data_IF_069005748214
#
_entry.id   IF_069005748214
#
_cell.length_a   1.000
_cell.length_b   1.000
_cell.length_c   1.000
_cell.angle_alpha   90.00
_cell.angle_beta   90.00
_cell.angle_gamma   90.00
#
_symmetry.space_group_name_H-M   'P 1'
#
loop_
_entity.id
_entity.type
_entity.pdbx_description
1 polymer ?
#
# COMPACT_ATOMS: atom_id res chain seq x y z
N UNK A 1 10.11 -6.12 19.54
CA UNK A 1 9.00 -5.05 18.08
C UNK A 1 10.31 -5.20 17.16
N UNK A 2 9.75 -4.78 16.11
CA UNK A 2 10.75 -4.14 15.05
C UNK A 2 10.35 -2.76 15.21
N UNK A 3 11.72 -2.07 15.27
CA UNK A 3 12.14 -0.90 14.91
C UNK A 3 11.07 -0.08 13.53
N UNK A 4 11.23 1.18 13.52
CA UNK A 4 10.46 1.87 12.20
C UNK A 4 12.36 2.30 11.53
N UNK A 5 11.88 1.20 9.82
CA UNK A 5 13.52 1.31 9.20
C UNK A 5 12.93 -0.23 8.37
N UNK A 6 14.02 -0.67 7.97
CA UNK A 6 14.65 -1.72 7.22
C UNK A 6 14.29 -3.37 7.57
N UNK A 7 13.60 -3.67 7.60
CA UNK A 7 13.04 -4.66 7.67
C UNK A 7 12.85 -6.11 6.87
N UNK A 8 12.82 -7.44 7.11
CA UNK A 8 12.53 -8.43 6.40
C UNK A 8 11.33 -9.36 7.14
N UNK A 9 10.59 -9.28 5.96
CA UNK A 9 9.08 -10.29 5.94
C UNK A 9 9.15 -11.41 5.88
N UNK A 10 8.44 -12.63 6.31
CA UNK A 10 8.16 -13.69 5.24
C UNK A 10 6.27 -13.69 5.10
N UNK A 11 6.04 -13.43 4.05
CA UNK A 11 4.82 -13.71 3.70
C UNK A 11 4.38 -15.43 4.15
N UNK A 12 3.10 -15.08 4.61
CA UNK A 12 2.42 -16.34 5.31
C UNK A 12 2.46 -16.99 3.46
N UNK A 13 2.52 -18.73 3.84
CA UNK A 13 2.85 -19.66 3.12
C UNK A 13 3.57 -19.09 1.66
N UNK A 14 4.73 -18.23 2.10
CA UNK A 14 5.86 -18.34 1.13
C UNK A 14 7.12 -19.01 1.85
N UNK A 15 8.27 -19.27 0.74
CA UNK A 15 9.31 -19.62 1.16
C UNK A 15 10.28 -18.42 1.04
N UNK A 16 9.74 -17.12 0.38
CA UNK A 16 10.84 -16.08 0.22
C UNK A 16 10.67 -15.11 1.18
N UNK A 17 11.44 -14.65 1.76
CA UNK A 17 12.13 -13.19 2.63
C UNK A 17 11.88 -11.97 1.44
N UNK A 18 10.83 -11.05 1.84
CA UNK A 18 10.88 -10.34 1.27
C UNK A 18 11.53 -8.87 2.48
N UNK A 19 12.35 -8.42 1.86
CA UNK A 19 12.90 -6.86 2.42
C UNK A 19 12.18 -5.54 1.80
N UNK A 20 11.46 -5.23 3.57
CA UNK A 20 10.31 -3.53 3.26
C UNK A 20 10.73 -2.59 4.20
N UNK A 21 10.16 -1.85 3.92
CA UNK A 21 10.08 -0.69 5.51
C UNK A 21 9.21 -1.01 6.48
N UNK A 22 9.52 -0.88 7.48
CA UNK A 22 8.36 -1.06 8.58
C UNK A 22 8.03 0.62 9.29
N UNK A 23 6.86 0.69 9.09
CA UNK A 23 6.45 2.06 10.13
C UNK A 23 5.71 1.74 11.10
N UNK A 24 6.87 1.88 12.58
CA UNK A 24 6.13 1.71 13.38
C UNK A 24 5.46 2.57 14.49
N UNK A 25 5.46 3.74 13.99
CA UNK A 25 4.88 4.84 14.50
C UNK A 25 3.78 5.66 14.18
N UNK A 26 2.90 5.08 12.78
CA UNK A 26 2.19 5.83 12.19
C UNK A 26 0.96 4.81 13.33
N UNK A 27 -0.30 5.78 13.52
CA UNK A 27 -1.32 5.33 13.98
C UNK A 27 -0.95 3.84 14.74
N UNK A 28 -0.64 3.73 15.83
CA UNK A 28 0.21 2.25 16.75
C UNK A 28 0.61 1.33 15.90
N UNK A 29 1.61 2.14 15.01
CA UNK A 29 2.60 0.99 14.17
C UNK A 29 1.97 -0.27 13.84
N UNK A 30 2.81 -1.14 13.33
CA UNK A 30 2.79 -2.22 12.76
C UNK A 30 2.64 -2.08 11.00
N UNK A 31 2.69 -1.01 10.61
CA UNK A 31 2.80 -1.21 9.23
C UNK A 31 3.83 -1.51 8.28
N UNK A 32 3.73 -2.20 7.14
CA UNK A 32 4.87 -2.82 6.13
C UNK A 32 3.98 -1.59 4.76
N UNK A 33 5.30 -0.79 4.54
CA UNK A 33 5.01 0.39 3.34
C UNK A 33 5.28 -0.55 1.89
N UNK A 34 4.09 -0.35 1.17
CA UNK A 34 3.89 -1.13 0.01
C UNK A 34 4.55 -0.45 -1.39
N UNK A 35 4.55 0.93 -1.02
CA UNK A 35 4.30 2.00 -1.92
C UNK A 35 4.68 3.35 -1.56
N UNK A 36 5.92 4.49 -1.83
CA UNK A 36 6.43 5.58 -1.30
C UNK A 36 6.56 6.59 -3.35
N UNK A 37 5.92 7.80 -3.05
CA UNK A 37 6.42 8.78 -4.14
C UNK A 37 6.89 9.99 -2.61
N UNK A 38 7.96 10.50 -3.19
CA UNK A 38 8.75 11.55 -2.37
C UNK A 38 9.75 12.46 -3.48
N UNK A 39 10.24 11.96 -4.24
CA UNK A 39 11.08 13.50 -5.15
C UNK A 39 11.27 12.97 -6.44
N UNK A 40 10.39 11.85 -7.15
CA UNK A 40 10.14 11.97 -8.29
C UNK A 40 11.67 11.21 -9.03
N UNK A 41 12.91 10.76 -8.28
CA UNK A 41 13.73 9.93 -9.19
C UNK A 41 13.25 8.47 -9.98
N UNK A 42 12.54 8.14 -8.72
CA UNK A 42 12.19 6.78 -9.36
C UNK A 42 11.37 6.78 -10.32
N UNK A 43 11.45 6.23 -11.70
CA UNK A 43 10.50 5.99 -12.69
C UNK A 43 9.60 4.94 -12.72
N UNK A 44 7.78 5.00 -12.36
CA UNK A 44 7.32 4.52 -12.68
C UNK A 44 6.57 4.20 -13.47
N UNK A 45 7.18 4.66 -14.58
CA UNK A 45 6.46 4.70 -16.02
C UNK A 45 6.97 2.84 -16.34
N UNK A 46 6.74 2.10 -15.97
CA UNK A 46 7.13 0.62 -15.91
C UNK A 46 6.38 -0.39 -16.47
N UNK A 47 6.96 -1.47 -16.69
CA UNK A 47 6.08 -2.33 -17.64
C UNK A 47 5.08 -3.49 -16.46
N UNK A 48 4.59 -4.46 -17.11
CA UNK A 48 3.40 -5.33 -16.33
C UNK A 48 4.87 -6.04 -15.23
N UNK A 49 5.96 -6.82 -15.87
CA UNK A 49 6.76 -7.44 -15.32
C UNK A 49 7.47 -7.05 -14.29
N UNK A 50 7.77 -5.40 -14.35
CA UNK A 50 8.26 -4.75 -13.01
C UNK A 50 7.25 -4.25 -11.93
N UNK A 51 6.04 -4.04 -12.65
CA UNK A 51 4.65 -4.31 -10.89
C UNK A 51 4.94 -5.37 -10.66
N UNK A 52 5.04 -6.68 -11.40
CA UNK A 52 4.78 -8.15 -10.77
C UNK A 52 5.86 -8.03 -9.56
N UNK A 53 7.08 -7.72 -9.97
CA UNK A 53 8.33 -8.33 -9.16
C UNK A 53 8.79 -7.18 -8.10
N UNK A 54 8.44 -5.77 -8.57
CA UNK A 54 8.28 -4.50 -7.76
C UNK A 54 9.76 -4.05 -8.48
N UNK A 55 10.04 -2.34 -8.19
CA UNK A 55 10.90 -2.36 -8.34
C UNK A 55 11.06 -0.58 -7.57
N UNK A 56 12.41 0.34 -7.26
CA UNK A 56 12.92 1.06 -6.45
C UNK A 56 13.85 0.28 -5.24
N UNK A 57 13.81 1.39 -4.23
CA UNK A 57 14.21 1.20 -2.94
C UNK A 57 13.25 1.34 -1.84
N UNK A 58 13.11 0.36 -0.96
CA UNK A 58 12.14 1.02 0.03
C UNK A 58 12.57 1.90 1.29
N UNK A 59 14.03 2.68 0.88
CA UNK A 59 14.54 3.45 1.77
C UNK A 59 14.05 5.19 0.84
N UNK A 60 13.74 4.91 -0.37
CA UNK A 60 13.38 6.31 -1.35
C UNK A 60 11.66 5.87 -1.93
N UNK A 61 12.05 6.17 -2.77
CA UNK A 61 10.53 5.75 -3.85
C UNK A 61 10.59 4.33 -4.40
N UNK A 62 9.34 3.19 -3.88
CA UNK A 62 9.00 2.58 -4.54
C UNK A 62 7.90 1.67 -4.76
N UNK A 63 7.59 0.20 -5.43
CA UNK A 63 6.43 -0.36 -5.73
C UNK A 63 7.21 -1.50 -5.06
N UNK A 64 6.48 -1.98 -4.17
CA UNK A 64 7.18 -3.58 -3.52
C UNK A 64 6.86 -5.08 -4.28
N UNK A 65 6.23 -4.50 -5.43
CA UNK A 65 5.28 -5.72 -6.38
C UNK A 65 3.98 -5.85 -6.41
N UNK A 66 3.08 -6.50 -7.69
CA UNK A 66 2.41 -7.36 -7.65
C UNK A 66 1.98 -8.45 -6.68
N UNK A 67 2.81 -9.53 -6.80
CA UNK A 67 3.52 -10.84 -6.43
C UNK A 67 3.28 -10.79 -4.81
N UNK A 68 4.28 -9.89 -4.54
CA UNK A 68 3.97 -9.67 -3.01
C UNK A 68 2.96 -8.80 -2.35
N UNK A 69 2.03 -8.15 -2.77
CA UNK A 69 0.89 -7.62 -2.66
C UNK A 69 0.08 -8.47 -2.22
N UNK A 70 -0.53 -9.82 -3.56
CA UNK A 70 -0.81 -10.58 -3.81
C UNK A 70 -0.53 -11.70 -1.95
N UNK A 71 0.50 -11.87 -1.78
CA UNK A 71 0.63 -12.30 -0.47
C UNK A 71 0.42 -11.77 0.28
N UNK A 72 0.69 -10.98 0.79
CA UNK A 72 0.20 -10.28 1.91
C UNK A 72 -1.19 -9.83 2.18
N UNK A 73 -1.88 -9.93 1.32
CA UNK A 73 -3.13 -9.63 1.15
C UNK A 73 -4.42 -10.61 1.02
N UNK A 74 -3.67 -11.73 0.25
CA UNK A 74 -4.31 -12.92 0.15
C UNK A 74 -5.82 -13.17 1.17
N UNK A 75 -5.14 -13.26 2.33
CA UNK A 75 -6.26 -13.83 3.60
C UNK A 75 -7.43 -12.79 3.81
N UNK A 76 -7.23 -11.52 3.35
CA UNK A 76 -8.62 -10.85 3.61
C UNK A 76 -8.64 -10.40 5.07
N UNK A 77 -7.58 -10.04 5.88
CA UNK A 77 -7.03 -9.80 7.13
C UNK A 77 -6.14 -8.85 7.01
N UNK A 78 -6.28 -8.23 6.14
CA UNK A 78 -5.17 -7.24 5.59
C UNK A 78 -5.69 -5.76 5.43
N UNK A 79 -5.57 -4.96 6.48
CA UNK A 79 -5.53 -3.26 6.38
C UNK A 79 -4.99 -2.59 5.19
N UNK A 80 -5.20 -1.79 4.55
CA UNK A 80 -4.64 -0.79 3.75
C UNK A 80 -4.66 0.85 4.52
N UNK A 81 -3.46 1.21 4.58
CA UNK A 81 -3.64 2.98 4.56
C UNK A 81 -2.98 3.76 3.80
N UNK A 82 -3.31 4.79 3.08
CA UNK A 82 -2.75 5.81 2.30
C UNK A 82 -2.71 6.99 2.94
N UNK A 83 -1.37 7.63 3.06
CA UNK A 83 -0.92 8.81 3.62
C UNK A 83 -0.51 9.72 2.43
N UNK A 84 -0.99 10.94 2.60
CA UNK A 84 -1.18 11.71 1.47
C UNK A 84 -0.48 13.37 1.78
N UNK A 85 0.55 13.60 1.37
CA UNK A 85 0.55 15.31 1.59
C UNK A 85 0.52 15.90 0.52
N UNK A 86 -0.18 17.29 0.13
CA UNK A 86 0.01 17.87 -0.87
C UNK A 86 0.84 18.82 -1.16
N UNK A 87 1.04 19.74 -2.09
CA UNK A 87 2.01 20.43 -2.42
C UNK A 87 2.08 21.23 -1.52
N UNK A 88 1.07 21.99 -0.92
CA UNK A 88 1.44 22.89 -0.16
C UNK A 88 1.77 22.20 1.22
N UNK A 89 1.68 21.42 1.56
CA UNK A 89 2.08 20.58 3.06
C UNK A 89 0.92 20.10 3.78
N UNK A 90 -0.08 19.75 3.22
CA UNK A 90 -1.15 19.71 4.21
C UNK A 90 -1.29 18.25 4.08
N UNK A 91 -1.43 17.27 4.86
CA UNK A 91 -1.57 16.02 5.40
C UNK A 91 -3.18 15.60 5.44
N UNK A 92 -3.28 14.17 4.28
CA UNK A 92 -4.44 13.66 4.49
C UNK A 92 -4.53 12.09 4.56
N UNK A 93 -5.26 11.35 4.66
CA UNK A 93 -4.76 10.08 5.15
C UNK A 93 -6.67 9.26 4.77
N UNK A 94 -6.24 7.89 4.41
CA UNK A 94 -7.45 7.32 4.05
C UNK A 94 -6.96 5.74 4.71
N UNK A 95 -8.13 5.66 5.00
CA UNK A 95 -7.94 3.35 6.00
C UNK A 95 -8.75 2.74 5.23
N UNK A 96 -8.39 1.78 5.15
CA UNK A 96 -9.52 0.67 4.34
C UNK A 96 -9.32 -0.60 5.59
N UNK A 97 -10.61 -0.80 5.99
CA UNK A 97 -10.36 -1.99 6.98
C UNK A 97 -10.28 -3.50 5.90
N UNK A 98 -10.54 -3.16 4.98
CA UNK A 98 -10.09 -4.70 4.22
C UNK A 98 -9.60 -4.07 2.96
N UNK A 99 -8.51 -5.13 2.79
CA UNK A 99 -7.86 -4.30 1.31
C UNK A 99 -6.94 -5.78 0.93
N UNK A 100 -7.05 -6.57 -0.40
CA UNK A 100 -7.12 -7.63 -1.40
C UNK A 100 -6.78 -7.08 -2.54
N UNK A 101 -5.82 -8.12 -2.64
CA UNK A 101 -5.25 -7.86 -3.96
C UNK A 101 -4.66 -9.55 -4.91
N UNK A 102 -5.99 -9.76 -5.72
CA UNK A 102 -6.14 -11.08 -6.32
C UNK A 102 -4.70 -11.41 -6.94
N UNK A 103 -4.58 -12.62 -7.37
CA UNK A 103 -3.52 -13.24 -8.32
C UNK A 103 -2.86 -12.51 -9.51
N UNK A 104 -1.87 -13.53 -10.11
CA UNK A 104 -1.57 -12.89 -11.55
C UNK A 104 -2.89 -13.11 -12.71
N UNK A 105 -3.58 -14.45 -12.41
CA UNK A 105 -4.58 -15.07 -13.37
C UNK A 105 -5.71 -14.33 -13.21
N UNK A 106 -6.38 -13.34 -12.15
CA UNK A 106 -7.20 -12.50 -11.77
C UNK A 106 -6.55 -11.64 -12.02
N UNK A 107 -5.96 -10.77 -12.82
CA UNK A 107 -5.04 -9.40 -13.26
C UNK A 107 -5.09 -8.52 -12.11
N UNK A 108 -4.41 -9.09 -11.42
CA UNK A 108 -3.96 -8.59 -9.48
C UNK A 108 -5.54 -7.34 -9.27
N UNK A 109 -6.31 -8.29 -9.22
CA UNK A 109 -7.46 -7.59 -8.98
C UNK A 109 -7.94 -6.92 -7.43
N UNK A 110 -8.20 -5.48 -7.34
CA UNK A 110 -8.54 -5.12 -6.07
C UNK A 110 -9.69 -4.79 -5.58
N UNK A 111 -9.75 -5.19 -3.93
CA UNK A 111 -10.84 -4.81 -3.50
C UNK A 111 -10.48 -4.60 -1.98
N UNK A 112 -11.50 -3.10 -1.45
CA UNK A 112 -11.54 -2.48 -0.98
C UNK A 112 -12.58 -2.47 -0.09
N UNK A 113 -12.92 -2.28 1.34
CA UNK A 113 -13.75 -2.39 2.31
C UNK A 113 -13.38 -1.10 3.60
N UNK A 114 -14.62 -1.06 3.83
CA UNK A 114 -14.59 -0.35 5.59
C UNK A 114 -13.76 1.18 5.47
N UNK A 115 -13.90 1.95 4.65
CA UNK A 115 -12.93 3.08 4.80
C UNK A 115 -13.03 3.97 5.84
N UNK A 116 -12.32 4.67 6.40
CA UNK A 116 -12.29 5.72 7.27
C UNK A 116 -11.02 6.80 6.93
N UNK A 117 -11.05 8.12 7.51
CA UNK A 117 -9.99 9.42 6.17
C UNK A 117 -10.55 10.48 6.69
N UNK A 118 -9.66 11.53 6.23
CA UNK A 118 -9.78 12.51 5.90
C UNK A 118 -10.43 13.18 4.78
N UNK A 119 -9.17 12.60 3.46
CA UNK A 119 -9.19 12.38 2.45
C UNK A 119 -10.74 11.44 2.03
N UNK A 120 -11.65 11.86 0.85
CA UNK A 120 -12.64 10.87 0.81
C UNK A 120 -12.46 10.12 0.01
N UNK A 121 -13.21 8.96 -0.03
CA UNK A 121 -13.37 7.36 -0.64
C UNK A 121 -13.15 7.63 -2.22
N UNK A 122 -12.05 7.84 -2.48
CA UNK A 122 -11.40 7.81 -4.37
C UNK A 122 -11.15 6.71 -4.67
N UNK A 123 -10.85 5.54 -3.49
CA UNK A 123 -10.15 4.42 -3.80
C UNK A 123 -11.40 3.45 -3.94
N UNK A 124 -12.32 3.11 -3.00
CA UNK A 124 -13.28 2.06 -3.05
C UNK A 124 -14.53 2.23 -3.77
N UNK A 125 -14.31 4.06 -4.57
CA UNK A 125 -15.75 4.84 -4.67
C UNK A 125 -15.41 4.33 -6.57
N UNK A 126 -13.76 4.34 -6.82
CA UNK A 126 -13.71 4.14 -8.05
C UNK A 126 -13.09 3.11 -8.84
N UNK A 127 -12.06 2.42 -7.96
CA UNK A 127 -11.17 1.31 -8.24
C UNK A 127 -11.16 0.44 -7.83
N UNK A 128 -12.57 -0.22 -7.27
CA UNK A 128 -13.14 -1.15 -6.76
C UNK A 128 -13.19 -2.56 -7.51
N UNK A 129 -13.01 -3.45 -7.48
CA UNK A 129 -12.65 -4.63 -8.47
C UNK A 129 -12.39 -4.19 -9.77
N UNK A 130 -11.55 -3.20 -10.19
CA UNK A 130 -10.73 -2.86 -10.91
C UNK A 130 -9.11 -3.76 -11.20
N UNK A 131 -8.95 -4.21 -12.54
CA UNK A 131 -7.82 -5.37 -12.66
C UNK A 131 -6.37 -4.28 -12.42
N UNK A 132 -5.41 -4.85 -12.77
CA UNK A 132 -4.42 -3.48 -12.49
C UNK A 132 -3.89 -3.57 -13.99
N UNK A 133 -3.55 -2.99 -14.56
CA UNK A 133 -3.23 -2.16 -16.16
C UNK A 133 -1.55 -1.45 -15.92
N UNK A 134 -1.09 -1.85 -17.07
CA UNK A 134 0.24 -1.18 -17.37
C UNK A 134 0.68 -0.82 -18.71
N UNK A 135 1.44 0.08 -18.98
CA UNK A 135 1.40 0.37 -20.83
C UNK A 135 1.62 -0.70 -21.65
N UNK A 136 1.89 -1.82 -21.25
CA UNK A 136 1.77 -2.97 -22.21
C UNK A 136 1.25 -4.18 -21.55
N UNK A 137 0.06 -3.80 -20.67
CA UNK A 137 -0.99 -4.53 -20.24
C UNK A 137 -2.25 -3.89 -20.09
N UNK A 138 -3.20 -3.71 -20.77
CA UNK A 138 -4.18 -2.86 -20.41
C UNK A 138 -5.62 -3.61 -20.77
N UNK A 139 -5.83 -3.95 -18.65
CA UNK A 139 -7.05 -4.11 -18.25
C UNK A 139 -7.82 -3.55 -17.79
N UNK A 140 -7.85 -1.91 -18.36
CA UNK A 140 -8.82 -0.98 -17.89
C UNK A 140 -10.36 -1.17 -18.66
N UNK A 141 -11.12 -0.22 -18.04
CA UNK A 141 -12.55 -0.04 -18.77
C UNK A 141 -12.53 1.16 -19.96
N UNK A 142 -11.80 1.54 -20.10
CA UNK A 142 -11.38 2.70 -20.77
C UNK A 142 -11.23 2.42 -22.29
N UNK A 143 -11.39 3.25 -23.49
CA UNK A 143 -11.43 3.21 -24.47
C UNK A 143 -10.18 3.45 -25.31
N UNK A 144 -9.36 3.65 -24.54
CA UNK A 144 -7.55 4.59 -24.05
C UNK A 144 -6.97 3.60 -22.82
N UNK A 145 -5.56 3.37 -23.07
CA UNK A 145 -5.03 3.05 -22.73
C UNK A 145 -4.33 3.96 -21.29
N UNK A 146 -5.10 3.81 -20.04
CA UNK A 146 -4.80 4.81 -19.17
C UNK A 146 -3.71 4.97 -18.28
N UNK A 147 -3.05 3.92 -18.09
CA UNK A 147 -1.79 3.65 -17.78
C UNK A 147 -0.70 4.31 -18.72
N UNK A 148 -1.01 3.91 -20.26
CA UNK A 148 0.20 4.75 -21.27
C UNK A 148 -0.06 5.85 -20.80
N UNK A 149 -1.30 6.81 -20.58
CA UNK A 149 -1.91 8.11 -20.82
C UNK A 149 -1.47 8.63 -19.28
N UNK A 150 -1.00 8.11 -18.27
CA UNK A 150 -0.81 8.56 -16.77
C UNK A 150 0.66 7.79 -16.47
N UNK A 151 1.24 7.33 -17.44
CA UNK A 151 2.31 7.23 -17.35
C UNK A 151 2.76 6.60 -15.78
N UNK A 152 2.01 5.19 -15.51
CA UNK A 152 1.95 4.44 -14.76
C UNK A 152 1.05 3.66 -14.05
N UNK A 153 1.51 2.24 -13.42
CA UNK A 153 0.44 0.99 -13.19
C UNK A 153 0.10 1.30 -12.54
N UNK A 154 -1.47 0.91 -12.62
CA UNK A 154 -2.69 1.15 -11.55
C UNK A 154 -3.85 0.31 -11.68
N UNK A 155 -5.07 0.33 -10.71
CA UNK A 155 -6.25 -0.11 -11.33
C UNK A 155 -7.02 0.77 -11.91
N UNK A 156 -6.90 0.54 -12.56
CA UNK A 156 -7.82 1.99 -14.01
C UNK A 156 -9.46 1.19 -14.08
N UNK A 157 -9.99 2.37 -14.31
CA UNK A 157 -11.44 1.80 -14.37
C UNK A 157 -12.08 2.79 -15.78
N UNK A 158 -12.57 3.92 -15.82
CA UNK A 158 -12.27 4.65 -17.00
C UNK A 158 -11.60 5.82 -16.64
N UNK A 159 -10.54 5.42 -16.59
CA UNK A 159 -8.85 5.86 -15.80
C UNK A 159 -9.01 6.20 -14.69
N UNK A 160 -9.17 7.30 -14.01
CA UNK A 160 -8.48 7.30 -12.34
C UNK A 160 -9.36 8.50 -11.61
N UNK A 161 -9.79 8.15 -10.20
CA UNK A 161 -9.49 9.24 -9.26
C UNK A 161 -8.51 9.23 -8.36
N UNK A 162 -7.72 8.08 -8.17
CA UNK A 162 -6.55 8.00 -7.62
C UNK A 162 -5.13 7.56 -8.61
N UNK A 163 -4.08 8.68 -8.97
CA UNK A 163 -2.97 8.25 -9.52
C UNK A 163 -2.06 8.70 -8.96
N UNK A 164 -1.36 8.04 -8.01
CA UNK A 164 -0.32 7.54 -6.88
C UNK A 164 0.48 7.19 -7.93
N UNK A 165 0.66 6.26 -8.94
CA UNK A 165 1.84 5.89 -9.67
C UNK A 165 1.90 6.68 -10.63
N UNK A 166 1.59 7.33 -11.27
CA UNK A 166 1.76 8.36 -12.33
C UNK A 166 2.77 9.36 -12.31
N UNK A 167 3.03 9.83 -13.03
CA UNK A 167 4.34 10.60 -13.45
C UNK A 167 3.93 11.90 -12.56
N UNK A 168 5.74 11.81 -11.77
CA UNK A 168 5.92 12.81 -10.73
C UNK A 168 5.54 14.14 -10.75
N UNK A 169 5.01 15.39 -10.06
CA UNK A 169 5.02 16.73 -10.35
C UNK A 169 3.55 16.78 -10.74
N UNK A 170 3.16 16.38 -11.77
CA UNK A 170 2.57 16.65 -12.82
C UNK A 170 0.75 15.83 -12.91
N UNK A 171 1.22 14.68 -11.93
CA UNK A 171 0.12 13.75 -12.31
C UNK A 171 -0.19 12.89 -10.93
N UNK A 172 0.20 13.27 -9.58
CA UNK A 172 -0.16 12.63 -8.35
C UNK A 172 -1.19 13.55 -8.07
N UNK A 173 -2.24 12.94 -7.84
CA UNK A 173 -3.72 13.36 -7.67
C UNK A 173 -4.36 12.30 -6.91
N UNK A 174 -5.23 12.96 -5.84
CA UNK A 174 -6.68 11.70 -5.63
C UNK A 174 -7.85 13.41 -5.33
N UNK A 175 -8.88 12.47 -6.10
CA UNK A 175 -10.19 13.27 -6.00
C UNK A 175 -10.70 13.30 -4.80
N UNK A 176 -11.06 14.42 -4.24
CA UNK A 176 -12.18 14.97 -3.43
C UNK A 176 -13.28 15.03 -3.99
N UNK A 177 -14.46 13.30 -3.49
CA UNK A 177 -15.90 14.14 -3.78
C UNK A 177 -16.76 14.82 -3.26
N UNK A 178 -15.68 15.00 -1.42
CA UNK A 178 -16.98 16.71 -0.99
C UNK A 178 -16.72 17.67 -0.97
N UNK A 179 -15.23 17.81 -1.91
CA UNK A 179 -15.20 19.39 -2.63
C UNK A 179 -15.46 19.55 -3.99
N UNK A 180 -15.63 18.38 -4.63
CA UNK A 180 -15.73 18.05 -6.47
C UNK A 180 -14.20 18.64 -6.57
N UNK A 181 -12.98 18.75 -5.94
CA UNK A 181 -11.83 18.94 -6.55
C UNK A 181 -10.70 17.94 -6.75
N UNK A 182 -9.26 18.09 -7.33
CA UNK A 182 -8.43 17.54 -7.45
C UNK A 182 -7.13 18.16 -6.30
N UNK A 183 -6.52 16.84 -5.57
CA UNK A 183 -5.60 17.20 -4.50
C UNK A 183 -4.55 16.89 -5.38
N UNK A 184 -3.65 18.20 -5.37
CA UNK A 184 -2.16 17.72 -5.78
C UNK A 184 -1.10 17.15 -5.22
N UNK A 185 -1.00 16.13 -5.43
CA UNK A 185 0.20 15.58 -4.14
C UNK A 185 1.76 15.99 -4.51
N UNK A 186 2.09 15.66 -3.24
CA UNK A 186 3.77 16.07 -3.55
C UNK A 186 4.63 14.75 -2.57
N UNK A 187 3.79 13.93 -1.88
CA UNK A 187 4.03 12.79 -1.40
C UNK A 187 3.15 12.22 -0.95
N UNK A 188 3.44 10.43 -0.93
CA UNK A 188 2.38 9.40 -0.89
C UNK A 188 3.02 8.47 -0.25
N UNK A 189 2.74 7.89 0.88
CA UNK A 189 2.32 6.24 1.33
C UNK A 189 1.47 5.78 1.40
N UNK A 190 1.62 4.33 0.48
CA UNK A 190 0.63 3.15 0.44
C UNK A 190 1.51 2.46 2.01
N UNK A 191 0.34 1.69 3.11
CA UNK A 191 0.65 1.06 3.60
C UNK A 191 0.13 -0.48 4.27
N UNK A 192 0.27 -1.72 4.80
CA UNK A 192 -0.55 -2.68 5.07
C UNK A 192 -0.09 -2.82 6.48
N UNK A 193 -1.33 -3.56 7.08
CA UNK A 193 -1.26 -4.17 8.14
C UNK A 193 -1.87 -5.14 8.54
N UNK A 194 -1.73 -6.88 8.83
CA UNK A 194 -2.31 -7.86 9.80
C UNK A 194 -3.08 -7.29 10.87
N UNK A 195 -4.51 -7.33 10.95
CA UNK A 195 -5.23 -6.98 11.83
C UNK A 195 -4.90 -8.29 13.00
N UNK A 196 -4.82 -8.90 12.41
CA UNK A 196 -4.86 -10.56 13.46
C UNK A 196 -3.36 -10.51 14.46
N UNK A 197 -2.59 -9.70 13.49
CA UNK A 197 -1.47 -9.26 14.56
C UNK A 197 -1.42 -7.92 15.46
N UNK A 198 -2.40 -7.12 15.06
CA UNK A 198 -2.66 -6.00 16.09
C UNK A 198 -3.42 -6.02 17.29
N UNK A 199 -4.24 -6.77 16.85
CA UNK A 199 -5.07 -7.05 17.65
C UNK A 199 -5.00 -8.27 18.92
N UNK A 200 -3.64 -8.42 19.24
CA UNK A 200 -3.26 -9.64 19.72
C UNK A 200 -2.71 -8.77 20.89
N UNK A 201 -3.65 -9.26 22.01
CA UNK A 201 -2.66 -8.31 23.44
C UNK A 201 -1.52 -8.76 23.69
N UNK A 202 -0.73 -7.74 24.39
CA UNK A 202 0.53 -8.34 24.55
C UNK A 202 0.71 -9.23 25.84
N UNK A 203 1.45 -10.42 24.97
CA UNK A 203 1.56 -10.94 26.14
C UNK A 203 2.79 -10.73 27.16
N UNK A 204 2.60 -10.81 28.15
CA UNK A 204 3.50 -10.27 29.21
C UNK A 204 4.17 -11.71 29.66
N UNK A 205 5.02 -11.64 29.56
CA UNK A 205 5.92 -12.56 29.47
C UNK A 205 6.14 -12.53 31.11
N UNK A 206 5.26 -12.61 32.03
CA UNK A 206 5.48 -12.90 33.61
C UNK A 206 6.83 -13.81 33.59
N UNK A 207 8.23 -13.41 33.64
CA UNK A 207 9.58 -14.37 34.64
C UNK A 207 8.99 -14.89 35.59
N UNK A 208 8.44 -15.44 36.28
CA UNK A 208 8.84 -16.92 37.44
C UNK A 208 9.90 -16.63 37.68
N UNK A 209 10.43 -15.93 38.59
CA UNK A 209 11.60 -16.22 39.48
C UNK A 209 11.55 -17.05 40.67
N UNK A 210 11.61 -18.13 40.50
CA UNK A 210 11.46 -19.66 41.25
C UNK A 210 12.77 -18.96 42.41
N UNK A 211 12.55 -18.44 43.72
CA UNK A 211 13.58 -18.31 44.69
C UNK A 211 13.10 -18.80 45.54
N UNK A 212 13.80 -20.40 45.28
CA UNK A 212 13.86 -21.31 46.15
C UNK A 212 14.91 -20.66 47.62
N UNK A 213 13.99 -20.49 48.87
CA UNK A 213 15.00 -20.43 49.65
C UNK A 213 15.69 -21.71 50.62
N UNK A 214 17.12 -22.00 50.62
CA UNK A 214 18.08 -22.67 51.23
C UNK A 214 18.34 -23.03 52.34
N UNK A 215 17.46 -23.37 53.38
CA UNK A 215 17.37 -23.47 54.46
C UNK A 215 19.20 -23.90 54.96
N UNK A 216 20.53 -24.15 55.63
CA UNK A 216 20.98 -23.89 57.00
C UNK A 216 22.07 -23.11 56.50
#
# INVERSE_FOLDING_TARGET
>A
MSSTGVNYILPRESSEVVKVYCDQETSGGGWTVIQRRSDGKEDFNRNWAAYKTGFGSVLGEFWLGNDNLHRLTKDNTTMLRVDLWDIYGQYWWAEYDSFLVGGENEGYSVQFHGYTGNASDAMASYHQSMKFSTRDNDQDLSNTNCADSYQGGWWYSHCQHVNINGKYALGLTWYDSLENEWIALAKVEMKVRDKRIFNQPATTTAGSINSTPSVH
#
